data_IF_880604760579
#
_entry.id   IF_880604760579
#
_cell.length_a   1.000
_cell.length_b   1.000
_cell.length_c   1.000
_cell.angle_alpha   90.00
_cell.angle_beta   90.00
_cell.angle_gamma   90.00
#
_symmetry.space_group_name_H-M   'P 1'
#
loop_
_entity.id
_entity.type
_entity.pdbx_description
1 polymer ?
#
# COMPACT_ATOMS: atom_id res chain seq x y z
N UNK A 1 -3.66 1.53 -14.28
CA UNK A 1 -4.73 0.71 -14.19
C UNK A 1 -5.47 0.79 -12.73
N UNK A 2 -6.38 1.06 -12.52
CA UNK A 2 -6.81 1.04 -10.76
C UNK A 2 -8.00 -0.13 -10.69
N UNK A 3 -8.33 -0.59 -9.42
CA UNK A 3 -9.75 -1.66 -9.57
C UNK A 3 -9.98 -0.69 -8.25
N UNK A 4 -11.54 -0.32 -8.08
CA UNK A 4 -11.84 0.63 -6.77
C UNK A 4 -12.56 -0.92 -6.05
N UNK A 5 -12.78 -0.83 -4.94
CA UNK A 5 -13.39 -2.47 -3.84
C UNK A 5 -14.29 -2.96 -4.29
N UNK A 6 -15.03 -2.31 -4.83
CA UNK A 6 -16.49 -2.90 -5.45
C UNK A 6 -16.00 -4.14 -6.92
N UNK A 7 -15.10 -4.05 -7.32
CA UNK A 7 -14.69 -4.82 -8.51
C UNK A 7 -13.03 -5.69 -7.70
N UNK A 8 -12.94 -5.73 -6.05
CA UNK A 8 -11.55 -6.78 -5.62
C UNK A 8 -12.46 -7.63 -5.40
N UNK A 9 -12.54 -8.92 -4.99
CA UNK A 9 -12.44 -10.01 -4.91
C UNK A 9 -12.08 -9.96 -3.38
N UNK A 10 -13.29 -10.64 -2.63
CA UNK A 10 -13.07 -10.96 -1.03
C UNK A 10 -12.60 -9.50 -0.23
N UNK A 11 -13.23 -8.86 -1.06
CA UNK A 11 -13.05 -7.29 -0.12
C UNK A 11 -13.81 -6.79 0.84
N UNK A 12 -13.12 -6.07 1.63
CA UNK A 12 -13.39 -6.19 3.21
C UNK A 12 -13.94 -4.46 3.17
N UNK A 13 -14.58 -4.00 3.80
CA UNK A 13 -14.84 -2.68 4.50
C UNK A 13 -14.30 -2.57 5.48
N UNK A 14 -13.16 -1.67 5.82
CA UNK A 14 -12.29 -0.83 7.00
C UNK A 14 -13.00 -0.57 7.69
N UNK A 15 -13.69 -2.00 8.91
CA UNK A 15 -14.32 -1.32 10.24
C UNK A 15 -13.28 -1.04 11.13
N UNK A 16 -13.72 -0.18 12.40
CA UNK A 16 -12.66 -0.12 13.54
C UNK A 16 -10.87 0.13 12.90
N UNK A 17 -10.45 0.62 11.95
CA UNK A 17 -8.99 0.85 11.46
C UNK A 17 -8.58 2.15 12.56
N UNK A 18 -7.33 2.45 12.70
CA UNK A 18 -6.95 3.46 13.69
C UNK A 18 -5.77 3.95 12.72
N UNK A 19 -5.00 3.63 11.47
CA UNK A 19 -3.89 3.81 11.32
C UNK A 19 -3.53 3.15 9.71
N UNK A 20 -2.93 3.77 9.28
CA UNK A 20 -2.45 3.70 7.84
C UNK A 20 -0.68 3.19 8.04
N UNK A 21 -0.96 1.88 7.63
CA UNK A 21 0.96 1.42 7.68
C UNK A 21 1.75 1.37 6.44
N UNK A 22 2.79 1.13 6.67
CA UNK A 22 3.74 0.69 5.70
C UNK A 22 4.92 0.32 6.28
N UNK A 23 5.03 -0.96 5.47
CA UNK A 23 6.40 -1.79 5.52
C UNK A 23 7.66 -1.47 4.30
N UNK A 24 8.43 -0.68 4.87
CA UNK A 24 9.50 -0.30 4.07
C UNK A 24 11.10 -1.62 4.14
N UNK A 25 11.22 -2.30 4.70
CA UNK A 25 12.26 -2.98 4.77
C UNK A 25 12.22 -4.11 3.17
N UNK A 26 11.36 -4.22 2.81
CA UNK A 26 11.42 -5.46 2.24
C UNK A 26 10.83 -5.04 0.64
N UNK A 27 10.99 -3.83 0.31
CA UNK A 27 11.04 -2.84 -0.66
C UNK A 27 11.96 -2.42 -1.66
N UNK A 28 12.29 -3.44 -3.26
CA UNK A 28 13.00 -3.71 -4.06
C UNK A 28 13.45 -1.99 -4.49
N UNK A 29 14.74 -2.01 -4.72
CA UNK A 29 15.13 -0.50 -5.15
C UNK A 29 14.76 -0.26 -6.31
N UNK A 30 14.51 1.22 -6.79
CA UNK A 30 14.22 1.58 -8.25
C UNK A 30 12.53 1.98 -7.90
N UNK A 31 12.01 1.49 -8.99
CA UNK A 31 10.40 2.39 -9.20
C UNK A 31 9.49 1.59 -7.98
N UNK A 32 9.68 0.68 -7.33
CA UNK A 32 8.79 0.53 -5.55
C UNK A 32 9.64 1.05 -4.81
N UNK A 33 10.58 1.37 -4.54
CA UNK A 33 11.17 2.36 -3.59
C UNK A 33 10.77 3.79 -3.45
N UNK A 34 10.82 4.32 -4.82
CA UNK A 34 10.03 5.32 -5.73
C UNK A 34 8.71 5.61 -4.93
N UNK A 35 8.14 4.71 -5.59
CA UNK A 35 6.43 4.45 -5.32
C UNK A 35 6.37 4.56 -3.64
N UNK A 36 7.10 4.26 -2.88
CA UNK A 36 6.74 3.71 -0.76
C UNK A 36 7.38 5.29 -0.67
N UNK A 37 8.40 6.02 -1.31
CA UNK A 37 8.65 7.33 -1.07
C UNK A 37 7.69 8.44 -1.29
N UNK A 38 7.13 8.19 -2.30
CA UNK A 38 6.00 9.13 -2.52
C UNK A 38 4.89 9.33 -1.83
N UNK A 39 4.36 7.37 -1.41
CA UNK A 39 3.27 7.31 -0.40
C UNK A 39 3.56 7.83 0.70
N UNK A 40 4.45 7.71 1.60
CA UNK A 40 4.95 8.11 2.43
C UNK A 40 4.93 9.52 2.81
N UNK A 41 5.24 10.54 1.44
CA UNK A 41 5.20 11.56 1.31
C UNK A 41 3.43 12.03 1.55
N UNK A 42 2.90 11.76 0.87
CA UNK A 42 1.25 11.85 0.20
C UNK A 42 0.05 11.10 1.51
N UNK A 43 0.43 10.11 1.87
CA UNK A 43 -0.54 9.92 2.82
C UNK A 43 -0.14 9.49 4.11
N UNK A 44 1.21 9.70 4.53
CA UNK A 44 1.76 9.96 5.89
C UNK A 44 1.44 8.48 6.66
N UNK A 45 1.67 7.57 6.22
CA UNK A 45 1.74 6.51 6.88
C UNK A 45 2.58 6.45 7.75
N UNK A 46 2.31 4.98 9.06
CA UNK A 46 3.29 4.42 9.84
C UNK A 46 4.05 4.05 9.55
N UNK A 47 5.27 4.23 8.85
CA UNK A 47 6.43 2.87 8.78
C UNK A 47 6.30 2.15 10.07
N UNK A 48 6.53 0.73 9.88
CA UNK A 48 6.56 -0.29 10.61
C UNK A 48 7.82 -1.13 10.56
N UNK A 49 8.33 -2.46 10.87
CA UNK A 49 9.18 -3.24 10.52
C UNK A 49 8.74 -4.24 12.07
N UNK A 50 8.71 -5.71 11.07
CA UNK A 50 8.35 -6.91 11.74
C UNK A 50 6.81 -6.85 11.20
N UNK A 51 6.46 -7.24 12.50
CA UNK A 51 4.62 -7.73 12.50
C UNK A 51 3.91 -6.24 12.56
N UNK A 52 2.61 -6.42 11.67
CA UNK A 52 2.06 -5.49 11.20
C UNK A 52 1.07 -4.95 12.19
N UNK A 53 1.21 -3.73 12.44
CA UNK A 53 0.22 -3.31 13.55
C UNK A 53 -1.18 -3.91 13.59
N UNK A 54 -1.90 -3.94 14.72
CA UNK A 54 -3.12 -4.56 14.87
C UNK A 54 -4.18 -3.17 14.52
N UNK A 55 -5.60 -3.74 13.56
CA UNK A 55 -6.95 -2.80 13.32
C UNK A 55 -5.84 -1.73 12.71
N UNK A 56 -5.30 -1.93 11.46
CA UNK A 56 -4.05 -0.80 10.70
C UNK A 56 -5.04 -1.70 9.08
N UNK A 57 -4.64 -0.53 8.19
CA UNK A 57 -4.52 -0.94 6.70
C UNK A 57 -3.05 -0.58 6.34
N UNK A 58 -2.24 -1.74 5.81
CA UNK A 58 -1.15 -1.72 5.18
C UNK A 58 -1.31 -1.51 4.06
N UNK A 59 -0.92 -0.60 3.76
CA UNK A 59 -0.30 -0.36 1.77
C UNK A 59 1.15 -1.52 1.85
N UNK A 60 0.26 -2.47 0.84
CA UNK A 60 1.62 -3.13 0.17
C UNK A 60 1.67 -2.86 -1.03
N UNK A 61 3.18 -2.39 -1.29
CA UNK A 61 3.68 -2.57 -2.60
C UNK A 61 4.35 -3.67 -3.13
N UNK A 62 3.94 -4.23 -4.24
CA UNK A 62 4.69 -5.39 -5.12
C UNK A 62 5.39 -4.73 -6.63
N UNK A 63 6.39 -5.55 -7.45
CA UNK A 63 6.49 -5.51 -8.18
C UNK A 63 8.12 -5.49 -8.74
N UNK A 64 8.19 -5.04 -9.62
CA UNK A 64 9.38 -4.67 -10.51
C UNK A 64 9.89 -3.25 -10.39
N UNK A 65 11.18 -3.13 -11.51
CA UNK A 65 11.47 -1.90 -11.97
C UNK A 65 10.70 -1.39 -12.90
N UNK A 66 10.02 -2.26 -13.88
CA UNK A 66 9.19 -2.01 -15.06
C UNK A 66 7.65 -1.43 -14.63
N UNK A 67 6.92 -2.29 -13.55
CA UNK A 67 5.47 -1.82 -13.07
C UNK A 67 5.67 -2.31 -11.38
N UNK A 68 5.27 -1.08 -10.75
CA UNK A 68 4.65 -1.67 -9.44
C UNK A 68 3.25 -1.63 -9.44
N UNK A 69 2.82 -2.40 -8.48
CA UNK A 69 1.15 -2.55 -7.79
C UNK A 69 1.23 -2.12 -6.85
N UNK A 70 -0.10 -1.77 -6.10
CA UNK A 70 0.05 -1.04 -4.65
C UNK A 70 -1.41 -1.67 -4.27
N UNK A 71 -1.38 -2.13 -3.34
CA UNK A 71 -2.57 -2.67 -2.56
C UNK A 71 -3.15 -2.54 -0.82
N UNK A 72 -3.87 -2.28 -0.87
CA UNK A 72 -4.47 -2.12 0.95
C UNK A 72 -5.06 -2.84 1.61
N UNK A 73 -4.40 -3.60 2.48
CA UNK A 73 -4.88 -4.80 3.38
C UNK A 73 -4.89 -4.69 4.48
N UNK A 74 -6.26 -5.08 5.00
CA UNK A 74 -6.38 -4.66 6.20
C UNK A 74 -6.02 -5.71 7.20
N UNK A 75 -4.95 -5.31 7.93
CA UNK A 75 -4.45 -6.40 9.24
C UNK A 75 -5.08 -7.13 10.06
N UNK A 76 -6.35 -6.52 10.37
CA UNK A 76 -7.58 -7.52 11.52
C UNK A 76 -7.84 -9.17 10.25
N UNK A 77 -7.27 -8.93 9.19
CA UNK A 77 -8.30 -10.12 8.42
C UNK A 77 -7.51 -10.41 7.23
N UNK A 78 -6.06 -9.90 6.77
CA UNK A 78 -5.98 -10.07 5.99
C UNK A 78 -6.51 -10.42 4.45
N UNK A 79 -7.59 -9.39 4.37
CA UNK A 79 -7.87 -8.95 2.97
C UNK A 79 -7.86 -7.77 2.95
N UNK A 80 -8.30 -7.56 1.32
CA UNK A 80 -8.17 -6.19 0.54
C UNK A 80 -9.35 -5.53 0.74
N UNK A 81 -9.02 -4.10 1.78
CA UNK A 81 -9.55 -3.06 1.89
C UNK A 81 -9.88 -1.74 1.46
N UNK A 82 -8.84 -1.41 0.73
CA UNK A 82 -8.86 -0.14 0.03
C UNK A 82 -8.77 -0.13 -1.54
N UNK A 83 -8.26 0.85 -2.41
CA UNK A 83 -8.34 0.75 -4.10
C UNK A 83 -7.05 -0.57 -4.30
N UNK A 84 -6.80 -1.14 -5.75
CA UNK A 84 -5.49 -1.49 -6.03
C UNK A 84 -5.35 -0.77 -7.26
N UNK A 85 -4.21 -0.52 -7.61
CA UNK A 85 -3.46 0.42 -8.65
C UNK A 85 -2.00 0.25 -8.71
N UNK A 86 -1.78 0.41 -10.20
CA UNK A 86 -0.19 0.04 -10.87
C UNK A 86 0.33 1.43 -10.78
N UNK A 87 1.72 1.42 -10.69
CA UNK A 87 2.12 2.92 -10.77
C UNK A 87 3.29 2.33 -11.57
N UNK A 88 3.57 3.01 -12.87
CA UNK A 88 3.98 3.06 -13.94
C UNK A 88 5.46 4.29 -14.08
N UNK A 89 5.32 4.93 -13.37
CA UNK A 89 6.23 5.84 -12.61
C UNK A 89 6.10 7.17 -11.83
N UNK A 90 7.15 7.88 -11.13
CA UNK A 90 6.78 8.86 -10.18
C UNK A 90 7.70 9.99 -10.58
N UNK A 91 6.80 11.32 -10.26
CA UNK A 91 7.01 12.39 -10.80
C UNK A 91 7.45 12.99 -9.34
N UNK A 92 8.65 14.10 -9.62
CA UNK A 92 8.74 15.12 -7.87
C UNK A 92 8.15 16.32 -9.11
N UNK A 93 7.55 17.19 -8.61
CA UNK A 93 6.83 18.24 -8.81
C UNK A 93 7.83 19.06 -7.54
N UNK A 94 9.03 19.94 -7.80
CA UNK A 94 9.06 20.90 -6.85
C UNK A 94 8.78 22.25 -6.73
#
# INVERSE_FOLDING_TARGET
SVKLGREIRDYQRPLGIKSLVINVANVEEGLPSLTAEALVRMLKPMIYQGEPPLRSIEIVITGSGSEVSVTFICTSSDRPCGPSFKVVGVRRYE
#
